data_IF_243303861974
#
_entry.id   IF_243303861974
#
_cell.length_a   1.000
_cell.length_b   1.000
_cell.length_c   1.000
_cell.angle_alpha   90.00
_cell.angle_beta   90.00
_cell.angle_gamma   90.00
#
_symmetry.space_group_name_H-M   'P 1'
#
loop_
_entity.id
_entity.type
_entity.pdbx_description
1 polymer ?
#
# COMPACT_ATOMS: atom_id res chain seq x y z
N UNK A 1 0.40 1.82 -17.33
CA UNK A 1 1.11 1.02 -15.75
C UNK A 1 1.60 1.92 -15.44
N UNK A 2 1.69 2.53 -14.05
CA UNK A 2 2.82 3.52 -13.40
C UNK A 2 4.04 2.44 -13.11
N UNK A 3 5.37 3.58 -13.08
CA UNK A 3 6.20 3.28 -12.39
C UNK A 3 6.87 3.59 -11.58
N UNK A 4 7.34 2.69 -10.47
CA UNK A 4 7.81 2.42 -9.45
C UNK A 4 9.02 3.60 -9.57
N UNK A 5 9.08 4.93 -8.61
CA UNK A 5 10.40 6.27 -8.26
C UNK A 5 10.67 5.80 -7.25
N UNK A 6 11.83 5.09 -6.93
CA UNK A 6 12.53 5.13 -5.68
C UNK A 6 13.71 5.88 -5.95
N UNK A 7 14.06 6.84 -5.29
CA UNK A 7 15.27 6.94 -4.82
C UNK A 7 16.47 5.93 -4.79
N UNK A 8 17.71 6.04 -5.75
CA UNK A 8 18.81 5.04 -5.80
C UNK A 8 19.25 4.29 -4.56
N UNK A 9 19.07 4.57 -2.86
CA UNK A 9 19.42 4.46 -1.78
C UNK A 9 18.33 3.50 -1.36
N UNK A 10 17.19 4.19 -1.06
CA UNK A 10 15.77 2.58 -1.30
C UNK A 10 15.81 1.69 -2.15
N UNK A 11 16.21 1.97 -3.11
CA UNK A 11 16.31 0.39 -4.90
C UNK A 11 16.70 0.06 -4.33
N UNK A 12 18.91 -0.04 -3.69
CA UNK A 12 19.62 -0.81 -3.46
C UNK A 12 18.98 -1.42 -2.31
N UNK A 13 18.42 -1.60 -1.28
CA UNK A 13 18.07 -1.63 -0.41
C UNK A 13 16.55 -2.75 -0.26
N UNK A 14 15.87 -1.82 -1.12
CA UNK A 14 14.60 -2.63 -1.69
C UNK A 14 14.76 -3.84 -2.70
N UNK A 15 15.79 -4.18 -3.23
CA UNK A 15 15.67 -4.66 -4.23
C UNK A 15 15.88 -6.16 -4.22
N UNK A 16 16.02 -6.60 -3.04
CA UNK A 16 15.79 -8.33 -2.37
C UNK A 16 14.41 -8.76 -2.11
N UNK A 17 13.48 -7.55 -1.69
CA UNK A 17 12.17 -7.72 -1.74
C UNK A 17 11.67 -8.00 -3.43
N UNK A 18 12.27 -6.92 -3.71
CA UNK A 18 11.17 -7.04 -5.77
C UNK A 18 11.79 -8.49 -6.03
N UNK A 19 13.07 -8.60 -5.85
CA UNK A 19 13.46 -10.00 -6.39
C UNK A 19 13.38 -11.11 -6.01
N UNK A 20 12.58 -11.29 -5.22
CA UNK A 20 11.73 -12.20 -4.03
C UNK A 20 10.15 -12.20 -4.27
N UNK A 21 9.75 -11.43 -4.58
CA UNK A 21 8.17 -11.41 -5.35
C UNK A 21 8.35 -9.91 -5.66
N UNK A 22 7.92 -10.19 -7.48
CA UNK A 22 7.96 -9.12 -8.18
C UNK A 22 6.82 -8.19 -7.87
N UNK A 23 6.26 -7.04 -8.28
CA UNK A 23 5.35 -6.16 -8.35
C UNK A 23 3.91 -6.52 -8.85
N UNK A 24 4.60 -7.39 -10.16
CA UNK A 24 3.06 -7.89 -10.48
C UNK A 24 2.50 -9.46 -10.01
N UNK A 25 3.48 -9.83 -9.03
CA UNK A 25 2.91 -10.67 -8.26
C UNK A 25 2.49 -10.50 -7.18
N UNK A 26 3.20 -9.23 -6.18
CA UNK A 26 2.78 -8.90 -4.67
C UNK A 26 1.07 -8.07 -5.23
N UNK A 27 0.43 -8.48 -3.75
CA UNK A 27 -0.70 -7.87 -3.61
C UNK A 27 -1.91 -8.70 -4.55
N UNK A 28 -1.69 -9.70 -4.98
CA UNK A 28 -2.82 -10.70 -6.01
C UNK A 28 -3.75 -10.82 -5.54
N UNK A 29 -4.26 -10.45 -4.23
CA UNK A 29 -5.75 -10.58 -3.63
C UNK A 29 -6.35 -9.22 -3.37
N UNK A 30 -7.25 -8.85 -3.46
CA UNK A 30 -7.97 -7.43 -3.10
C UNK A 30 -8.48 -7.63 -1.59
N UNK A 31 -8.69 -8.80 -0.91
CA UNK A 31 -9.03 -9.14 0.32
C UNK A 31 -7.91 -10.09 0.64
N UNK A 32 -7.14 -9.98 1.85
CA UNK A 32 -6.29 -11.10 2.30
C UNK A 32 -6.91 -12.14 3.20
N UNK A 33 -7.02 -13.09 3.04
CA UNK A 33 -8.03 -14.39 3.35
C UNK A 33 -6.68 -15.79 3.61
N UNK A 34 -5.56 -15.61 3.11
CA UNK A 34 -4.69 -16.40 3.02
C UNK A 34 -3.14 -16.20 4.20
N UNK A 35 -2.77 -17.26 4.65
CA UNK A 35 -1.31 -17.30 5.75
C UNK A 35 -0.62 -16.73 4.97
N UNK A 36 -0.30 -15.47 5.47
CA UNK A 36 1.22 -14.50 5.01
C UNK A 36 2.35 -15.66 4.84
N UNK A 37 3.49 -14.73 4.01
CA UNK A 37 4.23 -15.32 4.36
C UNK A 37 5.48 -15.49 5.32
N UNK A 38 5.44 -16.25 5.24
CA UNK A 38 6.82 -15.92 6.87
C UNK A 38 8.26 -15.75 6.59
N UNK A 39 8.59 -16.15 5.38
CA UNK A 39 10.08 -15.80 4.76
C UNK A 39 9.76 -14.15 4.42
N UNK A 40 8.89 -13.34 3.70
CA UNK A 40 8.64 -12.48 3.11
C UNK A 40 8.52 -11.66 4.19
N UNK A 41 7.48 -11.64 5.18
CA UNK A 41 7.22 -11.09 6.59
C UNK A 41 8.54 -10.44 7.09
N UNK A 42 9.58 -12.08 7.35
CA UNK A 42 10.95 -12.05 7.69
C UNK A 42 11.82 -11.24 7.20
N UNK A 43 12.07 -10.97 5.76
CA UNK A 43 12.28 -10.33 4.67
C UNK A 43 12.25 -8.99 5.17
N UNK A 44 11.00 -8.43 4.63
CA UNK A 44 10.30 -6.78 5.34
C UNK A 44 10.59 -6.62 6.62
N UNK A 45 10.38 -7.19 7.37
CA UNK A 45 11.08 -7.28 9.24
C UNK A 45 12.43 -6.77 8.93
N UNK A 46 13.69 -6.99 8.24
CA UNK A 46 14.53 -7.19 8.41
C UNK A 46 15.03 -5.53 7.60
N UNK A 47 14.38 -5.48 6.51
CA UNK A 47 14.30 -4.30 5.26
C UNK A 47 13.95 -3.13 6.41
N UNK A 48 12.58 -2.94 6.84
CA UNK A 48 12.41 -1.87 8.00
C UNK A 48 12.96 -1.48 9.46
N UNK A 49 14.05 -1.97 9.79
CA UNK A 49 14.91 -2.01 10.59
C UNK A 49 16.13 -1.73 10.18
N UNK A 50 16.40 -1.51 8.63
CA UNK A 50 17.14 -0.57 8.22
C UNK A 50 17.53 0.57 8.80
N UNK A 51 18.56 1.25 9.25
CA UNK A 51 18.67 2.61 9.16
C UNK A 51 18.29 3.96 8.27
N UNK A 52 18.19 3.26 7.00
CA UNK A 52 18.45 4.19 5.97
C UNK A 52 16.62 4.13 5.75
N UNK A 53 15.59 3.18 6.38
CA UNK A 53 13.96 3.18 6.06
C UNK A 53 13.82 3.97 7.52
N UNK A 54 14.53 4.72 8.60
CA UNK A 54 14.02 5.08 9.76
C UNK A 54 13.30 6.31 9.71
N UNK A 55 13.26 6.76 8.48
CA UNK A 55 13.29 8.25 7.92
C UNK A 55 12.03 8.30 7.29
N UNK A 56 11.09 6.98 6.82
CA UNK A 56 10.34 6.68 5.71
C UNK A 56 9.28 5.74 6.25
N UNK A 57 8.25 6.22 7.47
CA UNK A 57 7.80 5.73 8.00
C UNK A 57 6.04 5.07 6.89
N UNK A 58 5.78 5.56 6.31
CA UNK A 58 4.70 5.47 5.31
C UNK A 58 5.36 4.79 4.28
N UNK A 59 6.27 4.72 3.90
CA UNK A 59 7.41 3.21 3.28
C UNK A 59 7.12 2.46 3.87
N UNK A 60 7.69 2.05 4.94
CA UNK A 60 7.53 0.97 5.64
C UNK A 60 5.89 0.41 6.25
N UNK A 61 4.82 0.91 5.95
CA UNK A 61 3.45 0.67 6.20
C UNK A 61 2.89 0.38 4.69
N UNK A 62 3.23 0.98 3.87
CA UNK A 62 3.23 0.33 2.22
C UNK A 62 3.91 -1.18 2.24
N UNK A 63 5.50 -1.52 2.62
CA UNK A 63 5.79 -3.07 2.73
C UNK A 63 5.28 -3.84 3.01
N UNK A 64 4.71 -3.43 4.24
CA UNK A 64 3.98 -4.61 5.32
C UNK A 64 2.45 -4.55 4.06
N UNK A 65 2.22 -3.82 3.59
CA UNK A 65 1.02 -4.08 2.45
C UNK A 65 1.09 -4.88 1.50
N UNK A 66 2.24 -4.61 0.70
CA UNK A 66 2.83 -5.28 -0.11
C UNK A 66 3.30 -6.83 0.02
N UNK A 67 3.34 -7.01 1.10
CA UNK A 67 3.60 -9.03 1.34
C UNK A 67 2.16 -9.43 2.49
N UNK A 68 0.86 -8.57 1.87
CA UNK A 68 -0.25 -8.48 2.69
C UNK A 68 0.24 -8.50 4.28
N UNK A 69 0.90 -7.92 5.15
CA UNK A 69 0.71 -8.30 6.37
C UNK A 69 -0.01 -7.07 7.26
N UNK A 70 -1.20 -6.99 7.39
CA UNK A 70 -2.19 -5.76 7.57
C UNK A 70 -2.45 -5.54 8.94
N UNK A 71 -1.79 -6.13 9.78
CA UNK A 71 -1.20 -5.55 11.00
C UNK A 71 -0.50 -4.90 11.14
N UNK A 72 0.74 -5.66 10.46
CA UNK A 72 2.18 -4.59 11.12
C UNK A 72 1.91 -3.37 10.11
N UNK A 73 1.15 -2.96 8.67
CA UNK A 73 0.34 -2.21 8.47
C UNK A 73 -0.10 -0.61 9.21
N UNK A 74 -1.12 -1.85 9.45
CA UNK A 74 -2.19 -0.81 10.46
C UNK A 74 -1.16 -0.35 11.48
N UNK A 75 -0.73 -0.86 12.27
CA UNK A 75 0.42 -0.33 13.54
C UNK A 75 1.16 0.63 13.04
N UNK A 76 1.34 1.10 12.04
CA UNK A 76 1.96 2.02 11.57
C UNK A 76 1.39 3.30 11.10
N UNK A 77 0.36 3.08 10.38
CA UNK A 77 -0.20 4.07 9.84
C UNK A 77 -1.67 4.75 10.90
N UNK A 78 -2.01 3.68 11.37
CA UNK A 78 -2.77 4.48 12.97
C UNK A 78 -1.99 5.62 13.64
N UNK A 79 -0.59 5.55 13.59
CA UNK A 79 0.30 6.61 14.19
C UNK A 79 0.88 7.84 12.99
N UNK A 80 0.11 7.96 11.99
CA UNK A 80 0.56 8.90 11.03
C UNK A 80 -0.56 9.42 10.87
N UNK A 81 -0.43 10.82 11.61
CA UNK A 81 -1.28 11.58 11.72
C UNK A 81 -1.47 12.67 10.13
N UNK A 82 -1.44 12.23 9.26
CA UNK A 82 -1.10 12.90 8.36
C UNK A 82 -2.28 12.25 7.18
N UNK A 83 -2.13 13.13 6.05
CA UNK A 83 -3.39 12.60 4.93
C UNK A 83 -2.60 11.38 4.19
N UNK A 84 -1.16 11.37 3.63
CA UNK A 84 -0.68 9.94 3.36
C UNK A 84 -1.15 8.96 4.53
N UNK A 85 -0.93 9.38 6.02
CA UNK A 85 -1.02 7.98 6.54
C UNK A 85 -2.73 7.26 6.93
N UNK A 86 -3.24 8.64 6.60
CA UNK A 86 -4.84 8.07 6.21
C UNK A 86 -5.25 7.36 5.26
N UNK A 87 -4.66 7.66 4.44
CA UNK A 87 -4.72 7.16 3.05
C UNK A 87 -4.09 5.63 3.17
N UNK A 88 -2.85 5.36 3.64
CA UNK A 88 -2.21 3.93 3.85
C UNK A 88 -3.38 2.87 4.48
N UNK A 89 -4.15 3.49 5.38
CA UNK A 89 -4.74 2.98 6.38
C UNK A 89 -6.50 2.45 5.98
N UNK A 90 -6.71 3.71 5.08
CA UNK A 90 -7.70 3.14 4.35
C UNK A 90 -7.36 2.24 3.14
N UNK A 91 -6.34 2.28 2.81
CA UNK A 91 -5.87 0.80 1.29
C UNK A 91 -6.26 -0.25 2.71
N UNK A 92 -5.16 -0.28 3.49
CA UNK A 92 -5.27 -1.28 4.80
C UNK A 92 -6.35 -1.63 4.98
N UNK A 93 -7.53 -1.32 5.36
CA UNK A 93 -9.01 -2.13 6.00
C UNK A 93 -9.24 -2.03 4.73
N UNK A 94 -9.65 -2.14 3.18
CA UNK A 94 -10.11 -2.24 2.17
C UNK A 94 -9.50 -3.44 2.21
N UNK A 95 -8.29 -3.75 2.39
CA UNK A 95 -7.39 -5.48 1.87
C UNK A 95 -7.98 -5.90 3.24
N UNK A 96 -8.60 -5.49 4.29
CA UNK A 96 -8.99 -6.61 5.66
C UNK A 96 -10.24 -7.11 4.87
N UNK A 97 -11.51 -6.42 4.07
CA UNK A 97 -12.54 -5.87 3.66
C UNK A 97 -13.81 -5.47 4.84
N UNK A 98 -12.72 -4.33 5.57
CA UNK A 98 -13.43 -3.37 6.22
C UNK A 98 -13.63 -2.38 5.62
N UNK A 99 -14.90 -2.26 4.63
CA UNK A 99 -14.93 -1.07 3.91
C UNK A 99 -15.61 -0.26 4.62
N UNK A 100 -16.61 -0.13 5.28
CA UNK A 100 -17.41 0.94 6.33
C UNK A 100 -15.79 1.83 6.50
N UNK A 101 -14.89 1.15 7.18
CA UNK A 101 -13.23 2.03 7.62
C UNK A 101 -12.53 2.65 7.00
N UNK A 102 -12.34 1.92 5.94
CA UNK A 102 -11.85 2.00 4.64
C UNK A 102 -12.35 3.01 4.18
N UNK A 103 -13.70 3.43 4.24
CA UNK A 103 -14.13 4.95 3.43
C UNK A 103 -13.90 6.00 4.37
N UNK A 104 -14.13 5.80 5.99
CA UNK A 104 -14.22 6.35 6.89
C UNK A 104 -12.35 7.33 6.77
N UNK A 105 -11.34 6.17 6.40
CA UNK A 105 -9.78 7.18 6.60
C UNK A 105 -9.63 7.49 5.25
N UNK A 106 -10.42 7.12 4.21
CA UNK A 106 -10.13 8.23 2.86
C UNK A 106 -10.74 9.29 2.88
N UNK A 107 -12.01 9.56 3.59
CA UNK A 107 -12.28 11.11 3.93
C UNK A 107 -11.42 11.55 4.91
N UNK A 108 -10.70 11.17 5.92
CA UNK A 108 -9.17 11.57 6.37
C UNK A 108 -8.56 12.13 5.68
N UNK A 109 -7.72 11.03 4.74
CA UNK A 109 -6.85 11.84 3.61
C UNK A 109 -7.13 12.84 2.88
N UNK A 110 -9.12 13.44 2.92
CA UNK A 110 -9.08 14.37 2.17
C UNK A 110 -9.64 14.16 0.45
N UNK A 111 -10.81 14.57 0.36
CA UNK A 111 -11.09 14.81 -1.07
C UNK A 111 -10.53 15.33 -2.32
N UNK A 112 -9.13 16.14 -2.02
CA UNK A 112 -8.38 16.05 -2.57
C UNK A 112 -6.52 16.01 -2.83
N UNK A 113 -6.47 14.76 -2.13
CA UNK A 113 -5.32 14.02 -2.14
C UNK A 113 -4.67 14.29 -3.54
N UNK A 114 -3.56 14.47 -3.25
CA UNK A 114 -2.61 15.02 -4.98
C UNK A 114 -2.81 13.43 -5.93
N UNK A 115 -2.29 12.34 -5.45
CA UNK A 115 -2.03 11.40 -5.57
C UNK A 115 -3.41 10.65 -6.35
N UNK A 116 -4.67 11.09 -6.08
CA UNK A 116 -5.73 11.12 -6.77
C UNK A 116 -5.98 10.95 -8.36
N UNK A 117 -5.60 12.48 -8.81
CA UNK A 117 -5.36 12.84 -9.93
C UNK A 117 -4.12 12.67 -10.95
N UNK A 118 -2.79 11.36 -10.31
CA UNK A 118 -2.12 11.08 -11.12
C UNK A 118 -2.27 9.00 -11.38
N UNK A 119 -3.88 8.79 -11.31
CA UNK A 119 -4.36 7.68 -11.98
C UNK A 119 -5.55 8.49 -12.19
N UNK A 120 -5.74 8.03 -13.63
CA UNK A 120 -6.75 8.08 -14.34
C UNK A 120 -8.14 7.52 -14.08
N UNK A 121 -9.19 8.51 -14.22
CA UNK A 121 -10.60 8.00 -13.68
C UNK A 121 -10.92 7.55 -12.22
N UNK A 122 -9.90 7.77 -11.11
CA UNK A 122 -9.35 7.25 -10.15
C UNK A 122 -10.53 7.91 -8.87
N UNK A 123 -11.34 7.09 -7.78
CA UNK A 123 -11.52 7.37 -7.04
C UNK A 123 -11.45 6.21 -5.98
N UNK A 124 -11.11 6.64 -4.92
CA UNK A 124 -10.84 5.95 -3.83
C UNK A 124 -12.47 4.79 -2.93
N UNK A 125 -13.04 5.74 -2.99
CA UNK A 125 -14.89 5.28 -2.41
C UNK A 125 -15.01 4.65 -3.61
N UNK A 126 -14.99 4.80 -4.96
CA UNK A 126 -15.94 3.88 -6.20
C UNK A 126 -14.66 2.63 -5.82
N UNK A 127 -13.17 2.36 -6.28
CA UNK A 127 -12.59 1.39 -5.72
C UNK A 127 -12.77 0.37 -4.44
N UNK A 128 -13.30 1.20 -3.25
CA UNK A 128 -13.98 0.16 -2.36
C UNK A 128 -15.10 -0.26 -2.64
N UNK A 129 -16.00 0.13 -3.18
CA UNK A 129 -17.30 -0.45 -3.40
C UNK A 129 -17.29 -1.55 -4.55
N UNK A 130 -16.11 -1.09 -5.85
CA UNK A 130 -16.46 -2.40 -6.56
C UNK A 130 -15.20 -3.30 -6.43
N UNK A 131 -14.57 -3.17 -5.18
CA UNK A 131 -13.56 -4.31 -4.53
C UNK A 131 -14.83 -5.26 -3.55
N UNK A 132 -15.81 -4.22 -3.00
CA UNK A 132 -16.76 -5.40 -2.19
C UNK A 132 -17.82 -6.18 -2.82
N UNK A 133 -18.21 -5.34 -4.13
CA UNK A 133 -18.99 -6.31 -5.16
C UNK A 133 -18.16 -7.51 -5.91
N UNK A 134 -16.89 -6.98 -6.40
CA UNK A 134 -15.66 -8.09 -7.16
C UNK A 134 -14.53 -8.11 -6.75
N UNK A 135 -14.61 -9.06 -5.23
CA UNK A 135 -12.97 -9.08 -4.51
C UNK A 135 -12.45 -9.98 -5.53
N UNK A 136 -12.67 -10.37 -6.78
CA UNK A 136 -11.91 -11.22 -7.66
C UNK A 136 -11.33 -10.35 -8.82
N UNK A 137 -11.94 -9.26 -9.27
CA UNK A 137 -11.49 -9.20 -10.62
C UNK A 137 -10.30 -8.45 -10.61
N UNK A 138 -8.98 -9.08 -11.80
CA UNK A 138 -8.36 -8.55 -12.15
C UNK A 138 -7.85 -7.44 -12.23
N UNK A 139 -8.92 -6.69 -13.06
CA UNK A 139 -8.50 -5.31 -13.25
C UNK A 139 -8.87 -4.16 -12.23
N UNK A 140 -9.18 -4.52 -10.77
CA UNK A 140 -9.21 -4.48 -9.74
C UNK A 140 -7.52 -4.42 -8.99
N UNK A 141 -6.98 -5.84 -9.28
CA UNK A 141 -5.95 -6.01 -8.92
C UNK A 141 -4.73 -4.61 -9.03
N UNK A 142 -5.02 -4.90 -10.45
CA UNK A 142 -3.94 -3.69 -11.71
C UNK A 142 -4.25 -2.46 -11.04
N UNK A 143 -5.22 -2.02 -10.28
CA UNK A 143 -5.77 -0.64 -9.98
C UNK A 143 -5.26 -0.55 -8.42
N UNK A 144 -5.46 -1.45 -8.02
CA UNK A 144 -4.84 -1.54 -6.17
C UNK A 144 -3.34 -1.41 -6.75
N UNK A 145 -2.90 -1.76 -6.97
CA UNK A 145 -1.25 -2.06 -7.71
C UNK A 145 -1.05 -0.71 -7.88
N UNK A 146 -1.65 0.05 -9.05
CA UNK A 146 -1.29 1.70 -9.57
C UNK A 146 -1.44 2.54 -8.78
N UNK A 147 -2.03 2.02 -7.53
CA UNK A 147 -2.58 2.93 -6.06
C UNK A 147 -1.44 3.27 -5.40
N UNK A 148 -0.98 1.62 -4.79
CA UNK A 148 -0.18 1.59 -3.97
C UNK A 148 1.22 2.40 -4.17
N UNK A 149 1.27 1.87 -6.07
CA UNK A 149 2.85 2.84 -6.35
C UNK A 149 2.72 4.30 -6.63
N UNK A 150 1.49 4.96 -6.80
CA UNK A 150 1.41 6.33 -6.84
C UNK A 150 1.54 6.70 -5.53
N UNK A 151 1.23 6.36 -4.39
CA UNK A 151 1.43 6.83 -3.29
C UNK A 151 2.58 6.42 -2.38
N UNK A 152 3.21 5.43 -3.11
CA UNK A 152 4.73 5.32 -2.52
C UNK A 152 5.50 6.19 -3.31
N UNK A 153 5.28 6.81 -4.70
CA UNK A 153 5.83 7.33 -5.38
C UNK A 153 5.93 9.13 -4.70
N UNK A 154 4.51 8.98 -4.33
CA UNK A 154 4.63 10.37 -3.47
C UNK A 154 5.14 10.71 -2.24
N UNK A 155 5.05 9.81 -1.32
CA UNK A 155 5.62 9.51 -0.22
C UNK A 155 7.02 9.92 0.04
N UNK A 156 8.13 8.90 -1.03
CA UNK A 156 8.88 9.50 -0.87
C UNK A 156 9.66 10.64 -2.13
N UNK A 157 9.00 11.66 -2.58
CA UNK A 157 9.32 12.53 -2.89
C UNK A 157 9.13 13.85 -2.18
N UNK A 158 8.46 13.64 -1.14
CA UNK A 158 8.03 15.29 -0.33
C UNK A 158 9.08 15.30 0.75
#
# INVERSE_FOLDING_TARGET
MQTLELPQSLQSILSPLFDALPLDQAMAALIVHQPISQQLTQLVGKLVSDPAMRDYPKLQAALWLYVDELDRSHQISQHLKDAEGSYWHGIMHRREGDFSNSHYWFHNAGANHRVYSQIQGYDPHQLIDDVQNNPTDPKLVELQRSEWIALVNHCVSI
#
